data_IF_998875505651
#
_entry.id   IF_998875505651
#
_cell.length_a   1.000
_cell.length_b   1.000
_cell.length_c   1.000
_cell.angle_alpha   90.00
_cell.angle_beta   90.00
_cell.angle_gamma   90.00
#
_symmetry.space_group_name_H-M   'P 1'
#
loop_
_entity.id
_entity.type
_entity.pdbx_description
1 polymer ?
#
# COMPACT_ATOMS: atom_id res chain seq x y z
N UNK A 1 -4.41 -18.79 -13.59
CA UNK A 1 -5.03 -19.60 -15.23
C UNK A 1 -5.97 -18.26 -15.85
N UNK A 2 -6.26 -17.75 -15.39
CA UNK A 2 -6.64 -16.68 -16.46
C UNK A 2 -5.92 -15.91 -17.46
N UNK A 3 -6.21 -15.86 -18.58
CA UNK A 3 -5.36 -14.96 -19.61
C UNK A 3 -5.57 -13.74 -19.65
N UNK A 4 -4.91 -12.85 -19.95
CA UNK A 4 -4.89 -11.60 -20.72
C UNK A 4 -5.27 -11.30 -21.97
N UNK A 5 -5.00 -10.44 -22.71
CA UNK A 5 -5.36 -10.39 -23.97
C UNK A 5 -4.90 -11.15 -25.17
N UNK A 6 -3.80 -11.54 -24.87
CA UNK A 6 -2.96 -12.18 -25.83
C UNK A 6 -4.12 -13.69 -25.59
N UNK A 7 -4.66 -14.39 -24.88
CA UNK A 7 -4.74 -15.91 -24.78
C UNK A 7 -3.86 -16.66 -23.91
N UNK A 8 -2.53 -15.94 -23.09
CA UNK A 8 -1.50 -17.05 -22.75
C UNK A 8 -1.53 -17.14 -21.43
N UNK A 9 -1.47 -18.25 -20.79
CA UNK A 9 -1.40 -18.80 -19.31
C UNK A 9 -0.03 -18.74 -19.34
N UNK A 10 0.32 -19.23 -18.03
CA UNK A 10 1.18 -20.07 -17.12
C UNK A 10 1.88 -21.06 -17.87
N UNK A 11 1.01 -22.40 -18.77
CA UNK A 11 1.49 -23.12 -19.07
C UNK A 11 2.30 -22.95 -20.72
N UNK A 12 2.00 -21.62 -20.91
CA UNK A 12 2.76 -21.62 -21.86
C UNK A 12 4.16 -20.98 -21.77
N UNK A 13 4.07 -20.21 -20.34
CA UNK A 13 5.72 -19.92 -20.01
C UNK A 13 6.21 -21.19 -19.82
N UNK A 14 5.58 -22.53 -19.01
CA UNK A 14 6.54 -23.72 -18.84
C UNK A 14 6.98 -24.11 -20.18
N UNK A 15 7.11 -23.69 -21.36
CA UNK A 15 7.42 -24.47 -22.55
C UNK A 15 8.45 -23.54 -22.82
N UNK A 16 9.12 -22.61 -22.40
CA UNK A 16 10.17 -21.87 -22.57
C UNK A 16 10.92 -22.79 -21.57
N UNK A 17 12.71 -22.64 -22.36
CA UNK A 17 13.87 -22.53 -21.68
C UNK A 17 14.24 -21.98 -20.46
N UNK A 18 14.77 -21.95 -19.38
CA UNK A 18 15.14 -20.93 -18.42
C UNK A 18 15.65 -19.67 -18.87
N UNK A 19 17.05 -20.28 -19.46
CA UNK A 19 17.92 -19.15 -19.68
C UNK A 19 17.65 -18.05 -20.88
N UNK A 20 16.47 -18.68 -21.65
CA UNK A 20 16.12 -17.88 -22.63
C UNK A 20 14.80 -16.74 -22.03
N UNK A 21 13.94 -17.20 -21.03
CA UNK A 21 12.63 -16.90 -20.01
C UNK A 21 13.17 -15.83 -19.73
N UNK A 22 14.43 -15.67 -18.74
CA UNK A 22 15.28 -14.60 -18.29
C UNK A 22 15.69 -13.73 -19.27
N UNK A 23 16.84 -14.26 -20.33
CA UNK A 23 16.92 -13.06 -21.36
C UNK A 23 15.65 -12.44 -21.91
N UNK A 24 14.59 -12.84 -22.63
CA UNK A 24 13.73 -12.54 -22.71
C UNK A 24 13.18 -11.49 -21.92
N UNK A 25 13.21 -11.24 -20.61
CA UNK A 25 12.65 -10.42 -19.37
C UNK A 25 13.30 -9.59 -19.17
N UNK A 26 15.09 -9.41 -19.18
CA UNK A 26 15.93 -8.56 -19.44
C UNK A 26 15.67 -7.53 -20.42
N UNK A 27 15.77 -8.39 -22.03
CA UNK A 27 15.42 -7.25 -22.86
C UNK A 27 13.80 -6.86 -22.76
N UNK A 28 13.25 -7.15 -22.18
CA UNK A 28 12.30 -6.63 -22.34
C UNK A 28 11.68 -4.99 -20.68
N UNK A 29 12.41 -5.59 -19.97
CA UNK A 29 13.38 -4.77 -19.34
C UNK A 29 13.76 -3.50 -19.48
N UNK A 30 14.49 -3.42 -20.72
CA UNK A 30 15.33 -2.30 -21.59
C UNK A 30 14.69 -1.36 -22.22
N UNK A 31 13.48 -1.89 -22.57
CA UNK A 31 12.36 -1.32 -22.91
C UNK A 31 10.75 -1.75 -23.20
N UNK A 32 10.68 -1.27 -22.05
CA UNK A 32 9.48 -1.47 -21.09
C UNK A 32 8.34 -1.12 -22.03
N UNK A 33 7.52 -1.78 -22.42
CA UNK A 33 6.01 -1.45 -23.59
C UNK A 33 5.44 -2.51 -22.88
N UNK A 34 4.38 -2.30 -21.77
CA UNK A 34 2.96 -3.02 -21.67
C UNK A 34 2.01 -3.54 -22.56
N UNK A 35 1.56 -4.75 -22.78
CA UNK A 35 0.69 -4.94 -23.37
C UNK A 35 -0.81 -4.32 -22.66
N UNK A 36 -1.64 -4.11 -23.35
CA UNK A 36 -3.21 -3.87 -23.00
C UNK A 36 -3.69 -4.99 -21.99
N UNK A 37 -4.11 -4.40 -20.94
CA UNK A 37 -5.11 -5.23 -19.71
C UNK A 37 -6.17 -5.39 -20.20
N UNK A 38 -6.45 -6.67 -20.30
CA UNK A 38 -7.97 -7.17 -20.30
C UNK A 38 -9.14 -6.92 -19.22
N UNK A 39 -10.20 -5.95 -19.48
CA UNK A 39 -11.33 -5.82 -18.24
C UNK A 39 -12.10 -6.65 -17.95
N UNK A 40 -12.48 -7.17 -17.18
CA UNK A 40 -13.67 -8.08 -16.71
C UNK A 40 -13.85 -7.85 -15.68
N UNK A 41 -15.66 -7.82 -15.54
CA UNK A 41 -16.55 -7.16 -14.48
C UNK A 41 -16.61 -8.68 -13.66
N UNK A 42 -16.93 -8.22 -12.40
CA UNK A 42 -17.07 -8.98 -11.30
C UNK A 42 -18.03 -8.62 -10.82
N UNK A 43 -19.30 -9.76 -10.70
CA UNK A 43 -20.06 -9.25 -9.81
C UNK A 43 -20.13 -9.19 -8.21
N UNK A 44 -20.72 -8.30 -7.42
CA UNK A 44 -20.93 -7.95 -6.30
C UNK A 44 -22.20 -8.77 -5.48
N UNK A 45 -22.14 -8.81 -3.90
CA UNK A 45 -23.34 -8.97 -3.36
C UNK A 45 -24.15 -7.95 -3.25
N UNK A 46 -23.98 -6.73 -3.48
CA UNK A 46 -24.86 -6.07 -3.61
C UNK A 46 -25.26 -5.26 -5.08
N UNK A 47 -25.42 -6.19 -6.20
CA UNK A 47 -25.60 -6.15 -7.25
C UNK A 47 -24.70 -5.09 -8.35
N UNK A 48 -23.88 -4.98 -7.84
CA UNK A 48 -23.02 -4.11 -8.61
C UNK A 48 -21.60 -4.43 -8.83
N UNK A 49 -21.06 -4.58 -10.01
CA UNK A 49 -19.83 -5.05 -10.73
C UNK A 49 -18.48 -4.35 -10.24
N UNK A 50 -17.45 -5.03 -10.18
CA UNK A 50 -16.20 -4.33 -9.88
C UNK A 50 -15.42 -4.54 -11.00
N UNK A 51 -15.20 -3.61 -11.73
CA UNK A 51 -13.78 -3.81 -12.81
C UNK A 51 -12.81 -4.74 -12.15
N UNK A 52 -12.10 -5.97 -13.45
CA UNK A 52 -10.60 -6.24 -12.99
C UNK A 52 -9.91 -6.52 -13.98
N UNK A 53 -8.89 -5.59 -13.72
CA UNK A 53 -7.81 -5.49 -15.24
C UNK A 53 -6.87 -6.75 -15.00
N UNK A 54 -6.89 -7.61 -16.11
CA UNK A 54 -6.02 -8.58 -15.99
C UNK A 54 -4.65 -9.01 -16.82
N UNK A 55 -3.47 -8.19 -16.66
CA UNK A 55 -2.53 -8.11 -17.55
C UNK A 55 -2.25 -9.39 -18.01
N UNK A 56 -1.26 -9.28 -19.04
CA UNK A 56 -0.84 -10.41 -19.92
C UNK A 56 0.57 -11.82 -18.79
N UNK A 57 0.49 -12.67 -19.71
CA UNK A 57 1.13 -13.27 -18.23
C UNK A 57 3.04 -13.42 -18.39
N UNK A 58 3.42 -12.46 -19.17
CA UNK A 58 4.50 -11.94 -19.21
C UNK A 58 4.42 -10.44 -18.21
N UNK A 59 3.41 -10.10 -18.52
CA UNK A 59 3.28 -8.29 -17.67
C UNK A 59 3.15 -8.69 -16.31
N UNK A 60 2.93 -9.57 -15.90
CA UNK A 60 2.54 -10.55 -14.74
C UNK A 60 3.82 -10.61 -14.01
N UNK A 61 4.58 -11.79 -15.38
CA UNK A 61 5.48 -12.13 -14.31
C UNK A 61 6.75 -11.15 -14.35
N UNK A 62 6.64 -10.01 -15.24
CA UNK A 62 7.45 -8.11 -14.88
C UNK A 62 7.11 -7.68 -13.92
N UNK A 63 5.94 -7.98 -13.22
CA UNK A 63 5.45 -7.16 -12.12
C UNK A 63 6.06 -7.43 -11.49
N UNK A 64 5.83 -9.14 -11.33
CA UNK A 64 6.56 -10.09 -9.66
C UNK A 64 7.82 -9.91 -9.67
N UNK A 65 8.48 -9.71 -10.68
CA UNK A 65 9.94 -9.86 -10.92
C UNK A 65 10.61 -8.53 -9.66
N UNK A 66 10.04 -7.11 -10.03
CA UNK A 66 9.58 -5.54 -9.90
C UNK A 66 9.35 -5.94 -8.24
N UNK A 67 8.42 -6.79 -8.12
CA UNK A 67 8.12 -7.08 -6.51
C UNK A 67 8.72 -7.19 -5.82
N UNK A 68 9.70 -8.29 -6.08
CA UNK A 68 10.11 -9.10 -5.10
C UNK A 68 11.38 -7.92 -4.73
N UNK A 69 11.50 -7.46 -5.31
CA UNK A 69 13.37 -6.09 -5.32
C UNK A 69 12.45 -5.21 -4.57
N UNK A 70 11.22 -4.88 -4.62
CA UNK A 70 10.54 -3.15 -3.99
C UNK A 70 9.96 -4.00 -2.75
N UNK A 71 9.21 -5.23 -2.23
CA UNK A 71 8.29 -5.05 -1.57
C UNK A 71 9.66 -5.25 -0.26
N UNK A 72 10.56 -6.12 -0.12
CA UNK A 72 11.52 -5.58 1.00
C UNK A 72 12.21 -3.88 1.63
N UNK A 73 12.12 -3.49 -0.04
CA UNK A 73 12.62 -1.72 0.60
C UNK A 73 11.22 -1.09 1.34
N UNK A 74 10.33 -1.38 0.78
CA UNK A 74 9.03 -0.39 0.96
C UNK A 74 8.31 -0.87 2.18
N UNK A 75 8.77 -2.26 2.95
CA UNK A 75 8.16 -2.95 4.18
C UNK A 75 8.91 -2.43 5.25
N UNK A 76 10.39 -2.02 4.98
CA UNK A 76 11.03 -1.40 6.09
C UNK A 76 10.48 0.14 6.35
N UNK A 77 9.55 0.86 5.33
CA UNK A 77 9.61 2.18 5.46
C UNK A 77 7.83 2.45 5.90
N UNK A 78 7.40 1.04 5.89
CA UNK A 78 5.84 1.11 6.03
C UNK A 78 5.76 1.32 7.56
N UNK A 79 4.71 2.13 8.03
CA UNK A 79 4.03 2.10 8.95
C UNK A 79 3.25 0.55 9.60
N UNK A 80 3.93 0.27 10.74
CA UNK A 80 4.06 -0.76 11.62
C UNK A 80 2.18 -1.56 11.40
N UNK A 81 1.17 -0.83 11.88
CA UNK A 81 -0.14 -0.53 12.29
C UNK A 81 -0.89 -0.75 10.61
N UNK A 82 -0.37 -0.51 9.69
CA UNK A 82 -0.71 -0.71 8.22
C UNK A 82 -0.41 -2.58 8.21
N UNK A 83 -2.26 -3.30 7.65
CA UNK A 83 -1.74 -4.41 7.72
C UNK A 83 -2.54 -5.19 6.36
N UNK A 84 -2.93 -4.38 5.38
CA UNK A 84 -3.42 -5.10 4.17
C UNK A 84 -2.41 -5.03 3.06
N UNK A 85 -2.08 -6.07 2.76
CA UNK A 85 -1.24 -6.56 1.31
C UNK A 85 -0.24 -6.70 1.41
N UNK A 86 0.05 -6.92 3.23
CA UNK A 86 1.61 -7.28 3.45
C UNK A 86 2.11 -8.63 4.12
N UNK A 87 3.71 -8.94 3.76
CA UNK A 87 3.91 -10.01 4.10
C UNK A 87 3.80 -10.30 6.13
N UNK A 88 3.45 -11.21 6.17
CA UNK A 88 3.29 -11.21 7.78
C UNK A 88 2.05 -10.67 8.46
N UNK A 89 1.12 -9.91 7.83
CA UNK A 89 0.33 -8.99 8.11
C UNK A 89 -1.21 -9.38 7.74
N UNK A 90 -1.69 -9.76 8.67
CA UNK A 90 -3.53 -10.19 8.16
C UNK A 90 -4.73 -9.37 8.55
N UNK A 91 -5.61 -9.45 8.69
CA UNK A 91 -7.04 -8.95 9.02
C UNK A 91 -6.66 -9.13 10.53
N UNK A 92 -6.97 -9.97 11.47
CA UNK A 92 -7.05 -10.55 12.32
C UNK A 92 -5.55 -9.65 12.90
N UNK A 93 -4.07 -9.50 13.00
CA UNK A 93 -3.48 -8.71 13.46
C UNK A 93 -3.91 -7.22 13.01
N UNK A 94 -4.50 -6.57 11.94
CA UNK A 94 -5.19 -5.42 12.14
C UNK A 94 -6.33 -4.84 13.61
N UNK A 95 -7.13 -6.12 13.69
CA UNK A 95 -8.32 -6.48 14.50
C UNK A 95 -7.88 -6.24 16.10
N UNK A 96 -6.87 -7.43 16.30
CA UNK A 96 -6.07 -7.18 17.58
C UNK A 96 -5.26 -5.89 17.86
N UNK A 97 -4.82 -4.97 17.14
CA UNK A 97 -4.41 -3.95 17.04
C UNK A 97 -5.38 -3.08 17.82
N UNK A 98 -6.14 -3.18 16.87
CA UNK A 98 -7.61 -2.00 17.22
C UNK A 98 -8.40 -2.40 18.64
N UNK A 99 -8.66 -3.76 19.01
CA UNK A 99 -8.99 -4.20 20.59
C UNK A 99 -7.84 -3.80 21.52
N UNK A 100 -6.42 -3.87 21.05
CA UNK A 100 -5.76 -3.04 22.01
C UNK A 100 -5.78 -1.94 22.22
N UNK A 101 -6.16 -1.23 21.43
CA UNK A 101 -5.98 0.50 21.86
C UNK A 101 -7.36 0.82 22.26
N UNK A 102 -8.69 -0.16 21.66
CA UNK A 102 -9.81 0.25 22.75
C UNK A 102 -9.63 -0.18 24.19
N UNK A 103 -9.27 -1.39 24.86
CA UNK A 103 -8.78 -1.91 26.03
C UNK A 103 -7.80 -1.48 26.82
N UNK A 104 -6.60 -1.28 26.08
CA UNK A 104 -5.31 -0.69 27.22
C UNK A 104 -5.10 0.33 27.25
N UNK A 105 -5.28 1.09 25.78
CA UNK A 105 -5.08 2.77 25.88
C UNK A 105 -6.00 3.19 26.27
N UNK A 106 -7.76 2.99 26.24
CA UNK A 106 -8.98 3.46 26.62
C UNK A 106 -9.29 4.68 25.62
N UNK A 107 -9.12 5.16 24.67
CA UNK A 107 -9.62 5.07 23.28
C UNK A 107 -11.22 4.40 23.28
N UNK A 108 -11.92 5.12 23.60
CA UNK A 108 -13.66 4.92 23.37
C UNK A 108 -14.30 5.42 22.06
N UNK A 109 -13.74 6.38 21.04
CA UNK A 109 -14.03 6.95 20.35
C UNK A 109 -13.80 6.00 18.78
N UNK A 110 -14.38 5.47 18.06
CA UNK A 110 -13.81 4.69 16.84
C UNK A 110 -14.58 5.35 15.94
N UNK A 111 -13.42 5.54 14.76
CA UNK A 111 -14.50 6.41 13.40
C UNK A 111 -13.57 5.60 12.06
N UNK A 112 -14.36 4.90 12.15
CA UNK A 112 -13.96 3.82 10.35
C UNK A 112 -14.22 5.12 9.12
N UNK A 113 -13.00 4.65 8.58
CA UNK A 113 -12.97 5.44 7.17
C UNK A 113 -12.75 4.53 6.00
N UNK A 114 -13.69 4.63 5.23
CA UNK A 114 -13.32 3.42 3.53
C UNK A 114 -13.35 4.87 2.16
N UNK A 115 -11.91 4.40 1.83
CA UNK A 115 -11.72 5.85 0.96
C UNK A 115 -12.67 4.66 -0.68
N UNK A 116 -13.27 4.99 -1.04
CA UNK A 116 -14.22 5.33 -2.02
C UNK A 116 -13.19 5.33 -3.10
N UNK A 117 -13.48 4.08 -3.66
CA UNK A 117 -12.67 3.93 -5.24
C UNK A 117 -11.30 4.64 -5.32
N UNK A 118 -10.27 3.91 -4.06
CA UNK A 118 -9.24 4.44 -3.55
C UNK A 118 -8.10 3.96 -5.06
N UNK A 119 -8.14 2.73 -5.60
CA UNK A 119 -7.20 2.05 -6.59
C UNK A 119 -7.96 2.80 -7.73
N UNK A 120 -9.22 2.97 -8.52
CA UNK A 120 -9.38 3.81 -9.30
C UNK A 120 -8.91 5.39 -9.57
N UNK A 121 -8.59 5.60 -8.16
CA UNK A 121 -8.17 7.48 -8.37
C UNK A 121 -6.99 7.65 -7.73
N UNK A 122 -5.73 6.33 -7.55
CA UNK A 122 -4.23 6.83 -7.70
C UNK A 122 -3.76 7.95 -8.04
N UNK A 123 -3.18 8.77 -8.11
CA UNK A 123 -2.69 9.82 -9.26
C UNK A 123 -1.26 9.21 -9.43
N UNK A 124 -0.72 9.24 -10.57
CA UNK A 124 0.05 8.38 -10.81
C UNK A 124 1.55 8.94 -10.69
N UNK A 125 1.52 10.42 -11.26
CA UNK A 125 2.47 11.59 -10.55
C UNK A 125 2.80 11.56 -9.37
N UNK A 126 1.78 11.71 -8.26
CA UNK A 126 2.07 11.46 -7.40
C UNK A 126 2.92 10.27 -6.49
N UNK A 127 2.37 8.85 -7.30
CA UNK A 127 2.56 8.09 -6.46
C UNK A 127 4.20 7.67 -6.89
N UNK A 128 4.71 8.25 -8.17
CA UNK A 128 5.99 8.63 -8.54
C UNK A 128 6.91 8.83 -8.10
N UNK A 129 6.34 10.52 -7.32
CA UNK A 129 7.06 11.13 -6.42
C UNK A 129 7.15 10.92 -5.05
N UNK A 130 6.03 9.75 -4.04
CA UNK A 130 5.99 9.12 -2.82
C UNK A 130 7.33 7.85 -3.46
N UNK A 131 7.22 6.97 -3.89
CA UNK A 131 8.50 6.44 -4.06
C UNK A 131 9.96 6.85 -4.28
N UNK A 132 9.79 7.77 -4.67
CA UNK A 132 11.21 8.95 -5.04
C UNK A 132 11.32 8.85 -3.60
N UNK A 133 10.72 9.34 -3.34
CA UNK A 133 10.80 9.83 -1.28
C UNK A 133 10.73 8.28 -0.45
N UNK A 134 10.80 7.91 -0.71
CA UNK A 134 10.82 6.45 -0.01
C UNK A 134 12.48 5.71 -0.85
N UNK A 135 12.70 6.41 -1.09
CA UNK A 135 14.26 6.09 -1.79
C UNK A 135 14.38 5.38 -3.01
N UNK A 136 13.49 4.98 -4.15
CA UNK A 136 13.47 4.22 -4.83
C UNK A 136 13.76 5.24 -6.08
N UNK A 137 14.72 5.68 -6.45
CA UNK A 137 15.73 6.51 -7.26
C UNK A 137 15.67 6.22 -8.46
N UNK A 138 15.96 4.66 -8.93
CA UNK A 138 16.10 4.46 -10.08
C UNK A 138 15.01 4.83 -10.90
N UNK A 139 15.38 5.88 -11.83
CA UNK A 139 14.43 6.61 -13.14
C UNK A 139 14.03 5.45 -14.29
N UNK A 140 14.89 4.19 -14.42
CA UNK A 140 14.31 3.29 -15.34
C UNK A 140 13.65 2.26 -14.56
N UNK A 141 13.74 1.79 -13.63
CA UNK A 141 12.25 1.23 -12.69
C UNK A 141 11.55 1.97 -12.58
N UNK A 142 11.60 3.48 -12.34
CA UNK A 142 9.95 4.31 -12.33
C UNK A 142 9.18 4.80 -13.50
N UNK A 143 10.46 4.54 -14.82
CA UNK A 143 9.61 4.40 -15.94
C UNK A 143 9.07 3.32 -16.32
N UNK A 144 9.11 2.44 -16.23
CA UNK A 144 8.56 0.78 -16.15
C UNK A 144 7.62 0.81 -15.58
N UNK A 145 7.43 1.45 -14.30
CA UNK A 145 6.24 1.80 -13.04
C UNK A 145 5.21 2.16 -13.73
N UNK A 146 5.70 3.72 -14.49
CA UNK A 146 4.95 4.50 -15.29
C UNK A 146 3.75 4.08 -16.37
N UNK A 147 4.70 3.14 -16.92
CA UNK A 147 4.58 2.82 -18.17
C UNK A 147 3.26 1.73 -17.74
N UNK A 148 3.54 0.69 -16.73
CA UNK A 148 2.70 -0.06 -16.42
C UNK A 148 0.84 0.57 -15.81
N UNK A 149 1.28 1.62 -14.97
CA UNK A 149 0.17 2.24 -14.46
C UNK A 149 -1.02 3.08 -15.67
N UNK A 150 -0.10 3.26 -16.93
CA UNK A 150 -0.44 4.11 -17.98
C UNK A 150 -0.95 2.53 -18.93
N UNK A 151 -0.43 1.34 -18.67
CA UNK A 151 -1.08 0.44 -19.73
C UNK A 151 -2.37 0.81 -20.25
N UNK A 152 -3.17 0.56 -21.76
CA UNK A 152 -4.40 0.55 -22.19
C UNK A 152 -4.93 -0.51 -21.80
N UNK A 153 -6.09 -0.16 -21.32
CA UNK A 153 -6.97 -0.69 -21.24
C UNK A 153 -8.34 -1.07 -22.21
N UNK A 154 -8.15 -2.63 -22.98
CA UNK A 154 -8.85 -3.23 -23.34
C UNK A 154 -10.28 -2.79 -23.53
N UNK A 155 -10.43 -1.73 -24.46
CA UNK A 155 -11.77 -1.32 -25.30
C UNK A 155 -12.22 -0.30 -24.43
N UNK A 156 -11.29 0.58 -23.74
CA UNK A 156 -11.37 1.66 -23.10
C UNK A 156 -10.44 2.97 -23.56
N UNK A 157 -9.13 2.34 -23.44
CA UNK A 157 -8.28 3.00 -23.46
C UNK A 157 -6.99 3.46 -22.45
N UNK A 158 -6.37 4.44 -22.68
CA UNK A 158 -5.67 4.87 -21.62
C UNK A 158 -5.51 5.85 -20.08
N UNK A 159 -5.26 5.03 -19.42
CA UNK A 159 -5.93 5.47 -18.10
C UNK A 159 -5.30 6.38 -17.16
N UNK A 160 -5.24 8.22 -17.35
CA UNK A 160 -5.03 9.03 -16.56
C UNK A 160 -4.39 8.85 -15.09
N UNK A 161 -5.33 8.08 -14.29
CA UNK A 161 -5.21 7.90 -12.54
C UNK A 161 -5.48 6.69 -12.55
N UNK A 162 -5.34 5.65 -11.43
CA UNK A 162 -5.78 4.43 -10.99
C UNK A 162 -4.28 3.55 -11.03
N UNK A 163 -4.62 2.19 -10.77
CA UNK A 163 -4.08 1.40 -10.43
C UNK A 163 -4.63 0.34 -10.86
N UNK A 164 -3.98 -0.54 -12.13
CA UNK A 164 -4.98 -1.85 -12.67
C UNK A 164 -5.50 -2.49 -11.45
N UNK A 165 -7.05 -2.53 -10.73
CA UNK A 165 -7.10 -4.04 -10.01
C UNK A 165 -6.97 -5.16 -10.67
N UNK A 166 -6.04 -5.74 -9.99
CA UNK A 166 -5.60 -7.62 -10.34
C UNK A 166 -4.42 -7.66 -10.88
N UNK A 167 -3.57 -6.54 -10.88
CA UNK A 167 -2.01 -6.12 -11.48
C UNK A 167 -1.58 -6.94 -9.82
N UNK A 168 -0.33 -7.59 -10.06
CA UNK A 168 -0.03 -8.35 -8.90
C UNK A 168 0.70 -7.37 -8.11
N UNK A 169 1.57 -6.02 -8.74
CA UNK A 169 2.50 -4.81 -7.87
C UNK A 169 1.45 -3.31 -7.63
N UNK A 170 -0.06 -4.09 -7.45
CA UNK A 170 -1.34 -3.01 -7.30
C UNK A 170 -1.43 -2.82 -6.11
N UNK A 171 -1.09 -3.97 -5.24
CA UNK A 171 -1.04 -3.73 -3.66
C UNK A 171 -0.12 -3.08 -3.21
N UNK A 172 1.25 -3.31 -3.31
CA UNK A 172 2.15 -2.66 -3.02
C UNK A 172 2.25 -0.86 -3.04
N UNK A 173 1.97 -0.73 -4.26
CA UNK A 173 1.59 0.80 -4.95
C UNK A 173 0.54 1.60 -4.39
N UNK A 174 0.01 0.78 -3.80
CA UNK A 174 -1.48 1.02 -3.01
C UNK A 174 -1.20 1.93 -1.17
N UNK A 175 0.13 0.96 -0.80
CA UNK A 175 0.34 0.79 0.21
C UNK A 175 1.30 1.81 0.27
N UNK A 176 1.90 1.68 -0.96
CA UNK A 176 3.16 3.40 -1.08
C UNK A 176 2.32 4.64 -0.81
N UNK A 177 0.80 4.94 -1.28
CA UNK A 177 0.59 5.76 -1.31
C UNK A 177 -0.12 6.30 -0.51
N UNK A 178 -0.31 4.91 0.44
CA UNK A 178 -1.65 5.24 1.60
C UNK A 178 0.05 5.46 2.84
N UNK A 179 0.92 4.80 2.90
CA UNK A 179 1.90 5.49 3.72
C UNK A 179 2.15 7.20 4.32
N UNK A 180 2.35 7.68 3.57
CA UNK A 180 2.32 9.12 3.30
C UNK A 180 0.95 9.49 4.65
N UNK A 181 -0.52 8.81 4.35
CA UNK A 181 -1.55 9.50 5.27
C UNK A 181 -1.61 8.79 6.60
N UNK A 182 -0.87 7.39 6.79
CA UNK A 182 -0.36 6.82 8.31
C UNK A 182 0.52 7.15 8.69
N UNK A 183 1.87 8.08 7.94
CA UNK A 183 2.38 8.70 8.80
C UNK A 183 1.96 10.38 9.06
N UNK A 184 0.94 10.55 8.70
CA UNK A 184 0.78 12.00 8.76
C UNK A 184 -0.32 11.63 10.08
N UNK A 185 -0.82 10.85 9.95
CA UNK A 185 -1.95 10.82 11.09
C UNK A 185 -0.99 10.13 12.44
N UNK A 186 0.20 9.26 12.24
CA UNK A 186 0.93 9.52 13.48
C UNK A 186 1.73 10.48 13.84
N UNK A 187 1.86 11.87 13.51
CA UNK A 187 3.08 12.66 13.53
C UNK A 187 2.13 13.91 14.35
N UNK A 188 0.53 13.41 13.97
CA UNK A 188 -0.59 14.35 14.86
C UNK A 188 -0.15 14.00 16.39
N UNK A 189 0.05 12.73 16.43
CA UNK A 189 -0.10 12.35 18.10
C UNK A 189 1.02 11.48 18.67
N UNK A 190 1.27 10.51 18.06
CA UNK A 190 2.26 9.14 18.40
C UNK A 190 3.89 9.65 18.29
N UNK A 191 4.01 10.05 17.14
CA UNK A 191 5.15 10.81 16.89
C UNK A 191 5.42 12.50 16.79
N UNK A 192 4.26 12.87 17.78
CA UNK A 192 4.24 14.28 18.05
C UNK A 192 5.86 15.18 18.44
N UNK A 193 6.30 15.79 17.39
CA UNK A 193 7.83 16.51 18.28
C UNK A 193 6.87 17.41 19.33
N UNK A 194 8.51 16.68 20.58
CA UNK A 194 8.65 17.96 21.91
C UNK A 194 9.83 18.56 21.98
N UNK A 195 9.59 19.88 22.56
CA UNK A 195 11.08 20.74 22.78
C UNK A 195 12.00 19.98 23.40
N UNK A 196 11.51 19.19 24.53
CA UNK A 196 12.52 18.34 25.19
C UNK A 196 12.49 16.80 24.92
N UNK A 197 13.33 16.00 24.74
CA UNK A 197 13.24 14.42 24.80
C UNK A 197 12.79 13.91 26.22
N UNK A 198 11.13 13.39 26.23
CA UNK A 198 10.76 12.82 27.24
C UNK A 198 11.60 11.03 27.39
N UNK A 199 12.30 10.62 26.24
CA UNK A 199 12.24 8.91 26.20
C UNK A 199 13.51 9.30 26.97
N UNK A 200 13.36 8.02 28.44
CA UNK A 200 14.72 7.87 29.11
C UNK A 200 14.34 6.12 29.12
N UNK A 201 13.75 5.44 28.20
CA UNK A 201 14.07 3.79 28.31
C UNK A 201 14.03 3.40 26.93
N UNK A 202 15.11 2.66 26.54
CA UNK A 202 14.83 2.04 25.53
C UNK A 202 14.10 0.20 26.02
N UNK A 203 13.37 -0.22 25.11
CA UNK A 203 13.05 -1.70 25.50
C UNK A 203 14.53 -2.83 24.83
N UNK A 204 14.42 -4.11 25.38
CA UNK A 204 15.48 -5.04 24.58
C UNK A 204 15.23 -4.91 22.93
N UNK A 205 14.05 -4.96 22.48
CA UNK A 205 13.68 -4.77 20.84
C UNK A 205 14.46 -3.54 20.60
N UNK A 206 14.61 -2.66 20.92
CA UNK A 206 15.14 -1.55 20.73
C UNK A 206 14.22 -0.36 20.41
N UNK A 207 12.74 -0.55 20.95
CA UNK A 207 11.19 0.40 21.11
C UNK A 207 11.69 1.46 22.34
N UNK A 208 11.66 2.70 21.87
CA UNK A 208 11.88 3.60 22.44
C UNK A 208 10.57 4.01 23.69
N UNK A 209 10.93 3.94 25.15
CA UNK A 209 9.44 4.16 26.05
C UNK A 209 9.17 5.74 25.64
N UNK A 210 7.77 6.08 24.98
CA UNK A 210 7.07 7.02 25.08
C UNK A 210 6.20 7.19 26.15
N UNK A 211 6.35 6.48 27.00
CA UNK A 211 4.86 6.57 28.30
C UNK A 211 5.18 8.33 28.71
N UNK A 212 5.96 8.73 28.86
CA UNK A 212 6.27 10.21 29.67
C UNK A 212 6.06 10.96 28.55
N UNK A 213 6.56 11.15 27.22
CA UNK A 213 6.49 11.89 25.95
C UNK A 213 4.48 12.12 26.34
N UNK A 214 3.56 11.08 26.43
CA UNK A 214 2.26 11.11 26.12
C UNK A 214 1.92 11.23 27.16
N UNK A 215 2.24 11.23 28.37
CA UNK A 215 2.28 11.88 29.66
C UNK A 215 2.10 13.21 29.56
N UNK A 216 3.04 13.54 28.93
CA UNK A 216 3.54 15.20 29.14
C UNK A 216 2.39 16.02 27.74
N UNK A 217 2.08 15.30 26.57
CA UNK A 217 1.54 15.28 25.62
C UNK A 217 -0.01 15.74 26.35
N UNK A 218 -0.74 15.27 26.75
CA UNK A 218 -2.17 14.47 27.93
C UNK A 218 -1.82 15.80 28.63
N UNK A 219 -1.24 16.17 29.47
CA UNK A 219 -1.15 17.11 30.60
C UNK A 219 -0.78 18.26 30.06
N UNK A 220 0.09 18.59 29.50
CA UNK A 220 0.30 20.23 28.52
C UNK A 220 0.06 20.67 27.89
N UNK A 221 -0.87 20.26 27.02
CA UNK A 221 -0.95 20.35 25.12
C UNK A 221 -2.67 20.09 25.35
N UNK A 222 -3.54 20.90 24.17
CA UNK A 222 -4.95 20.58 24.10
C UNK A 222 -4.67 19.53 22.70
N UNK A 223 -3.71 18.55 22.56
CA UNK A 223 -4.17 18.04 21.77
C UNK A 223 -4.98 16.78 21.53
N UNK A 224 -5.16 15.99 20.86
CA UNK A 224 -6.45 15.04 20.63
C UNK A 224 -5.48 13.57 20.98
N UNK A 225 -5.50 12.91 21.46
CA UNK A 225 -4.70 11.19 21.53
C UNK A 225 -5.40 10.56 20.63
N UNK A 226 -4.74 10.30 19.62
CA UNK A 226 -4.94 9.78 18.15
C UNK A 226 -4.48 8.40 17.86
N UNK A 227 -4.77 7.17 17.55
CA UNK A 227 -4.37 6.10 16.92
C UNK A 227 -4.94 5.65 15.52
N UNK A 228 -4.14 5.35 14.87
CA UNK A 228 -4.59 4.42 13.29
C UNK A 228 -4.21 2.97 13.01
N UNK A 229 -5.18 2.46 12.83
CA UNK A 229 -5.01 0.69 12.65
C UNK A 229 -5.65 0.95 10.68
N UNK A 230 -5.15 0.46 9.96
CA UNK A 230 -5.31 0.64 8.83
C UNK A 230 -4.90 -1.12 7.79
N UNK A 231 -6.35 -1.55 7.26
CA UNK A 231 -6.11 -3.03 6.49
C UNK A 231 -6.39 -2.36 4.88
N UNK A 232 -6.18 -2.53 4.00
CA UNK A 232 -5.67 -1.78 2.67
C UNK A 232 -6.20 -0.67 2.84
N UNK A 233 -7.19 -0.30 2.31
CA UNK A 233 -8.10 0.98 2.09
C UNK A 233 -8.92 1.67 3.23
N UNK A 234 -9.18 0.49 4.14
CA UNK A 234 -10.04 0.83 4.91
C UNK A 234 -9.57 1.14 6.50
N UNK A 235 -9.61 2.17 7.03
CA UNK A 235 -8.87 2.71 8.67
C UNK A 235 -9.67 2.60 9.40
N UNK A 236 -9.34 2.64 10.84
CA UNK A 236 -9.81 2.61 11.69
C UNK A 236 -8.77 3.78 12.63
N UNK A 237 -9.79 4.78 13.26
CA UNK A 237 -9.22 5.58 13.84
C UNK A 237 -9.48 5.86 14.98
N UNK A 238 -8.96 6.17 15.81
CA UNK A 238 -9.14 5.71 17.42
C UNK A 238 -9.24 6.91 18.23
N UNK A 239 -9.90 7.34 18.96
CA UNK A 239 -9.21 8.67 19.86
C UNK A 239 -10.02 8.78 21.46
N UNK A 240 -9.68 9.17 22.45
CA UNK A 240 -9.71 9.64 23.49
C UNK A 240 -10.89 10.88 24.13
N UNK A 241 -10.39 11.60 22.85
CA UNK A 241 -11.58 12.89 22.62
C UNK A 241 -13.16 13.17 22.76
N UNK A 242 -13.61 12.49 23.51
CA UNK A 242 -14.83 13.63 23.78
C UNK A 242 -15.08 15.46 23.55
N UNK A 243 -14.87 15.73 22.44
CA UNK A 243 -15.40 17.20 22.47
C UNK A 243 -17.00 17.26 22.10
N UNK A 244 -16.99 17.50 23.45
CA UNK A 244 -18.95 18.48 23.72
C UNK A 244 -18.17 19.68 24.67
N UNK A 245 -17.61 20.34 24.52
CA UNK A 245 -17.59 21.85 24.75
C UNK A 245 -18.25 22.66 23.78
#
# INVERSE_FOLDING_TARGET
RTAGVDNKTISDLNKWNENALVAHVQRKLDWYVPNAVRRVEIPKDNGKTRPLGIPTIMDRLIQQCILQVLEPICEAKFFKRSNGFRPNHSAENAIAQAERMIQNVGCHYVIDIDIKSFFDNVNHGKLLKQMWTLGIRDKKLLSIISAMLKAEVAGIGFPEKGTPQGGIISPLLSNIVLNELDWWIVSQWEEMPTQRNYVHRIYANGTPDKSSTIRTLRNYTNLKECYVVRYADCLLYTSDAADDK
#
